data_IF_946585240086
#
_entry.id   IF_946585240086
#
_cell.length_a   1.000
_cell.length_b   1.000
_cell.length_c   1.000
_cell.angle_alpha   90.00
_cell.angle_beta   90.00
_cell.angle_gamma   90.00
#
_symmetry.space_group_name_H-M   'P 1'
#
loop_
_entity.id
_entity.type
_entity.pdbx_description
1 polymer ?
#
# COMPACT_ATOMS: atom_id res chain seq x y z
N UNK A 1 11.74 8.53 -26.28
CA UNK A 1 13.32 8.88 -25.56
C UNK A 1 13.83 9.11 -26.48
N UNK A 2 15.13 8.36 -27.34
CA UNK A 2 16.34 8.45 -27.80
C UNK A 2 16.04 9.40 -29.22
N UNK A 3 14.82 8.87 -29.95
CA UNK A 3 14.77 10.00 -31.07
C UNK A 3 14.48 11.49 -30.57
N UNK A 4 13.79 11.63 -29.25
CA UNK A 4 13.65 12.78 -29.18
C UNK A 4 14.63 13.46 -27.99
N UNK A 5 15.31 12.97 -27.52
CA UNK A 5 16.70 13.39 -26.50
C UNK A 5 17.72 14.25 -27.66
N UNK A 6 17.79 13.52 -29.42
CA UNK A 6 18.33 14.27 -30.27
C UNK A 6 17.62 15.13 -31.49
N UNK A 7 16.66 15.23 -30.87
CA UNK A 7 15.50 16.46 -31.49
C UNK A 7 16.04 18.37 -31.34
N UNK A 8 16.11 19.31 -32.54
CA UNK A 8 16.46 19.93 -31.96
C UNK A 8 15.82 21.17 -30.66
N UNK A 9 14.44 20.22 -30.83
CA UNK A 9 13.44 20.70 -29.52
C UNK A 9 14.41 20.89 -28.18
N UNK A 10 15.02 19.02 -28.17
CA UNK A 10 15.36 19.17 -26.96
C UNK A 10 16.57 19.59 -26.92
N UNK A 11 17.77 19.84 -28.04
CA UNK A 11 19.08 20.67 -27.68
C UNK A 11 18.98 22.22 -27.30
N UNK A 12 17.56 22.53 -27.63
CA UNK A 12 16.74 24.50 -27.34
C UNK A 12 16.12 24.04 -25.76
N UNK A 13 15.90 23.16 -24.96
CA UNK A 13 15.55 22.97 -23.76
C UNK A 13 16.29 23.03 -23.10
N UNK A 14 15.73 23.57 -21.65
CA UNK A 14 16.36 23.79 -20.80
C UNK A 14 16.78 22.63 -19.67
N UNK A 15 17.68 22.79 -18.77
CA UNK A 15 18.33 21.52 -18.14
C UNK A 15 17.44 20.58 -17.06
N UNK A 16 16.28 21.86 -17.26
CA UNK A 16 15.47 21.23 -16.01
C UNK A 16 14.11 20.57 -16.69
N UNK A 17 13.78 20.61 -17.82
CA UNK A 17 12.80 20.34 -18.99
C UNK A 17 12.99 18.96 -19.25
N UNK A 18 14.62 18.69 -19.30
CA UNK A 18 15.32 17.55 -20.17
C UNK A 18 14.97 16.70 -18.74
N UNK A 19 15.83 16.91 -17.78
CA UNK A 19 15.73 15.90 -16.56
C UNK A 19 13.88 15.39 -16.38
N UNK A 20 13.30 16.41 -16.19
CA UNK A 20 11.94 16.30 -16.05
C UNK A 20 11.71 14.75 -17.35
N UNK A 21 11.84 15.72 -18.93
CA UNK A 21 11.45 14.49 -19.88
C UNK A 21 12.08 13.33 -19.56
N UNK A 22 13.30 12.93 -19.04
CA UNK A 22 13.97 11.84 -19.04
C UNK A 22 13.49 11.04 -18.05
N UNK A 23 13.33 11.24 -16.74
CA UNK A 23 12.77 10.94 -15.49
C UNK A 23 11.42 10.28 -15.95
N UNK A 24 10.54 10.90 -16.72
CA UNK A 24 9.01 10.94 -16.84
C UNK A 24 9.26 9.50 -17.82
N UNK A 25 10.30 9.44 -19.08
CA UNK A 25 9.91 8.46 -20.01
C UNK A 25 10.79 7.39 -19.43
N UNK A 26 11.56 7.37 -18.50
CA UNK A 26 12.52 6.48 -17.94
C UNK A 26 11.33 5.55 -17.06
N UNK A 27 10.35 6.20 -16.76
CA UNK A 27 9.55 5.03 -15.92
C UNK A 27 8.98 4.13 -16.93
N UNK A 28 8.74 4.63 -17.97
CA UNK A 28 8.29 3.82 -19.10
C UNK A 28 8.73 2.79 -19.19
N UNK A 29 10.22 3.06 -19.60
CA UNK A 29 11.46 1.23 -19.65
C UNK A 29 11.33 1.19 -18.41
N UNK A 30 11.44 1.17 -17.49
CA UNK A 30 11.54 0.55 -16.17
C UNK A 30 10.66 -0.65 -16.08
N UNK A 31 8.82 0.10 -16.42
CA UNK A 31 7.81 -0.66 -16.77
C UNK A 31 8.02 -1.76 -17.67
N UNK A 32 8.53 -1.27 -18.89
CA UNK A 32 8.58 -2.54 -19.73
C UNK A 32 9.49 -3.34 -19.61
N UNK A 33 10.73 -2.96 -18.96
CA UNK A 33 11.88 -3.71 -18.20
C UNK A 33 11.13 -4.90 -17.29
N UNK A 34 10.35 -4.66 -15.99
CA UNK A 34 9.76 -5.42 -15.29
C UNK A 34 8.81 -6.20 -16.29
N UNK A 35 8.14 -5.67 -17.26
CA UNK A 35 6.60 -6.51 -18.03
C UNK A 35 7.22 -7.50 -18.56
N UNK A 36 8.77 -7.49 -19.80
CA UNK A 36 9.72 -8.24 -20.09
C UNK A 36 10.11 -9.75 -19.46
N UNK A 37 10.51 -9.02 -17.96
CA UNK A 37 11.18 -10.37 -16.73
C UNK A 37 9.80 -11.53 -16.60
N UNK A 38 8.61 -10.78 -16.17
CA UNK A 38 7.76 -11.31 -16.11
C UNK A 38 6.81 -12.18 -17.26
N UNK A 39 7.15 -11.87 -18.54
CA UNK A 39 6.73 -12.56 -19.60
C UNK A 39 7.70 -13.80 -19.92
N UNK A 40 9.09 -13.35 -19.76
CA UNK A 40 9.78 -14.49 -19.79
C UNK A 40 9.62 -15.07 -18.59
N UNK A 41 9.64 -15.39 -17.42
CA UNK A 41 8.74 -16.23 -16.30
C UNK A 41 8.46 -17.02 -16.93
N UNK A 42 6.91 -16.81 -16.80
CA UNK A 42 5.66 -16.93 -17.75
C UNK A 42 5.88 -18.51 -18.95
N UNK A 43 7.11 -17.55 -19.84
CA UNK A 43 7.23 -18.67 -21.01
C UNK A 43 8.22 -19.40 -20.47
N UNK A 44 9.20 -19.43 -19.27
CA UNK A 44 9.45 -20.63 -18.93
C UNK A 44 9.26 -20.95 -17.66
N UNK A 45 7.46 -20.73 -17.53
CA UNK A 45 6.73 -21.64 -16.50
C UNK A 45 6.66 -23.32 -16.91
N UNK A 46 7.50 -24.07 -15.85
CA UNK A 46 7.33 -25.59 -16.19
C UNK A 46 5.92 -25.85 -15.35
N UNK A 47 5.23 -26.70 -16.03
CA UNK A 47 4.06 -27.38 -15.46
C UNK A 47 4.66 -27.89 -14.05
N UNK A 48 3.74 -28.03 -13.28
CA UNK A 48 4.15 -28.78 -11.81
C UNK A 48 2.58 -29.78 -11.35
N UNK A 49 2.85 -30.61 -10.51
CA UNK A 49 1.25 -31.41 -9.60
C UNK A 49 1.13 -30.56 -8.95
N UNK A 50 -0.17 -30.08 -9.12
CA UNK A 50 -1.00 -28.89 -8.01
C UNK A 50 -1.71 -29.41 -7.12
N UNK A 51 -2.13 -29.30 -6.14
CA UNK A 51 -3.00 -30.41 -5.22
C UNK A 51 -3.46 -29.00 -3.99
N UNK A 52 -4.61 -28.66 -4.30
CA UNK A 52 -4.53 -27.74 -3.09
C UNK A 52 -5.04 -28.22 -1.42
N UNK A 53 -5.15 -27.32 -0.66
CA UNK A 53 -5.58 -27.49 0.72
C UNK A 53 -6.75 -28.52 0.73
N UNK A 54 -7.66 -28.92 0.07
CA UNK A 54 -9.13 -29.43 -0.23
C UNK A 54 -8.43 -30.47 -0.84
N UNK A 55 -7.69 -30.89 -0.78
CA UNK A 55 -7.14 -32.35 -0.92
C UNK A 55 -7.26 -32.30 -2.49
N UNK A 56 -7.91 -31.87 -3.95
CA UNK A 56 -8.50 -32.26 -4.92
C UNK A 56 -6.96 -31.44 -5.93
N UNK A 57 -6.90 -32.54 -6.65
CA UNK A 57 -5.71 -32.41 -7.50
C UNK A 57 -6.25 -31.72 -8.80
N UNK A 58 -5.40 -30.83 -9.21
CA UNK A 58 -5.79 -29.63 -10.63
C UNK A 58 -5.13 -30.02 -11.58
N UNK A 59 -5.82 -30.89 -12.25
CA UNK A 59 -5.70 -31.11 -14.09
C UNK A 59 -5.42 -30.74 -15.18
N UNK A 60 -6.49 -29.17 -15.08
CA UNK A 60 -6.60 -29.04 -16.70
C UNK A 60 -5.85 -27.50 -15.71
N UNK A 61 -5.11 -26.79 -17.09
CA UNK A 61 -4.61 -26.10 -17.05
C UNK A 61 -5.00 -25.17 -18.45
N UNK A 62 -4.82 -23.35 -18.31
CA UNK A 62 -5.30 -22.47 -19.05
C UNK A 62 -4.62 -21.29 -18.64
N UNK A 63 -3.65 -20.41 -19.74
CA UNK A 63 -3.26 -19.56 -19.50
C UNK A 63 -4.27 -18.75 -19.01
N UNK A 64 -3.21 -17.74 -18.24
CA UNK A 64 -3.85 -15.74 -17.37
C UNK A 64 -2.82 -15.39 -16.94
N UNK A 65 -3.43 -13.93 -16.76
CA UNK A 65 -3.27 -13.06 -16.18
C UNK A 65 -3.63 -12.05 -15.00
N UNK A 66 -2.86 -11.78 -14.55
CA UNK A 66 -3.38 -10.32 -13.67
C UNK A 66 -2.52 -9.35 -13.45
N UNK A 67 -3.42 -7.95 -13.25
CA UNK A 67 -2.82 -6.36 -13.05
C UNK A 67 -1.87 -6.24 -11.80
N UNK A 68 -0.96 -6.20 -11.49
CA UNK A 68 0.16 -5.71 -10.47
C UNK A 68 0.50 -4.22 -10.75
N UNK A 69 -0.30 -3.67 -10.08
CA UNK A 69 0.22 -2.11 -9.32
C UNK A 69 1.43 -2.22 -8.75
N UNK A 70 2.90 -1.70 -9.18
CA UNK A 70 4.46 -1.28 -9.11
C UNK A 70 4.75 -0.16 -9.01
N UNK A 71 5.81 0.12 -8.44
CA UNK A 71 6.79 1.27 -8.02
C UNK A 71 6.88 1.44 -9.58
N UNK A 72 7.15 0.70 -10.43
CA UNK A 72 7.41 1.61 -11.47
C UNK A 72 6.05 1.71 -12.53
N UNK A 73 5.03 1.62 -12.07
CA UNK A 73 3.87 1.46 -12.66
C UNK A 73 2.89 -0.30 -13.25
N UNK A 74 1.62 0.00 -13.56
CA UNK A 74 0.94 -1.28 -13.74
C UNK A 74 1.67 -2.40 -14.91
N UNK A 75 1.72 -3.66 -14.18
CA UNK A 75 2.54 -4.84 -15.32
C UNK A 75 1.09 -5.69 -15.25
N UNK A 76 1.64 -6.72 -16.07
CA UNK A 76 0.63 -7.84 -16.16
C UNK A 76 1.67 -9.22 -16.01
N UNK A 77 1.01 -9.76 -14.97
CA UNK A 77 1.67 -10.98 -14.58
C UNK A 77 0.70 -12.28 -14.97
N UNK A 78 1.91 -12.50 -16.20
CA UNK A 78 1.13 -13.75 -17.33
C UNK A 78 1.21 -14.88 -16.25
N UNK A 79 0.43 -15.95 -15.90
CA UNK A 79 0.42 -17.30 -14.99
C UNK A 79 -0.18 -18.09 -15.68
N UNK A 80 0.16 -19.30 -15.41
CA UNK A 80 -0.73 -20.68 -15.66
C UNK A 80 -1.97 -20.82 -14.46
N UNK A 81 -2.83 -21.13 -14.96
CA UNK A 81 -3.95 -21.06 -13.61
C UNK A 81 -4.52 -22.85 -13.76
N UNK A 82 -4.27 -23.51 -12.59
CA UNK A 82 -4.49 -25.12 -12.29
C UNK A 82 -5.95 -25.06 -11.96
N UNK A 83 -6.91 -25.87 -12.64
CA UNK A 83 -8.11 -25.75 -12.35
C UNK A 83 -8.98 -27.62 -12.13
N UNK A 84 -9.33 -27.42 -11.71
CA UNK A 84 -10.76 -28.90 -11.76
C UNK A 84 -11.90 -28.50 -11.69
N UNK A 85 -12.78 -29.95 -11.72
CA UNK A 85 -14.73 -29.38 -11.32
C UNK A 85 -14.52 -28.71 -9.95
N UNK A 86 -15.66 -28.04 -9.84
CA UNK A 86 -16.40 -27.46 -8.26
C UNK A 86 -15.33 -27.11 -7.30
N UNK A 87 -13.92 -26.63 -7.94
CA UNK A 87 -13.02 -25.76 -6.82
C UNK A 87 -12.32 -24.64 -7.60
N UNK A 88 -11.68 -23.85 -6.64
CA UNK A 88 -11.39 -22.65 -7.31
C UNK A 88 -10.10 -23.13 -8.22
N UNK A 89 -9.46 -22.46 -9.16
CA UNK A 89 -8.23 -22.51 -9.90
C UNK A 89 -7.17 -21.94 -8.83
N UNK A 90 -5.73 -22.51 -8.75
CA UNK A 90 -4.69 -21.97 -8.11
C UNK A 90 -3.26 -21.81 -9.23
N UNK A 91 -2.97 -20.90 -8.55
CA UNK A 91 -1.70 -19.89 -9.34
C UNK A 91 -0.15 -20.38 -8.76
N UNK A 92 0.44 -21.18 -8.84
CA UNK A 92 1.92 -21.63 -8.10
C UNK A 92 2.83 -20.56 -8.19
N UNK A 93 2.49 -19.74 -9.71
CA UNK A 93 3.61 -18.36 -9.80
C UNK A 93 2.94 -17.47 -9.07
N UNK A 94 2.38 -17.30 -8.20
CA UNK A 94 1.82 -16.04 -7.69
C UNK A 94 2.40 -16.42 -6.42
N UNK A 95 2.56 -17.86 -5.75
CA UNK A 95 3.16 -17.80 -4.27
C UNK A 95 4.88 -17.58 -4.59
N UNK A 96 5.11 -18.24 -5.64
CA UNK A 96 6.76 -18.39 -6.31
C UNK A 96 7.06 -17.18 -6.00
N UNK A 97 6.37 -15.75 -6.68
CA UNK A 97 6.71 -14.93 -6.76
C UNK A 97 6.30 -13.41 -5.26
N UNK A 98 5.73 -14.40 -4.37
CA UNK A 98 5.21 -13.59 -3.48
C UNK A 98 4.08 -12.78 -3.45
N UNK A 99 3.36 -12.79 -4.44
CA UNK A 99 2.79 -11.72 -4.60
C UNK A 99 1.30 -11.62 -3.84
N UNK A 100 1.18 -10.19 -3.41
CA UNK A 100 -0.31 -9.89 -2.54
C UNK A 100 -1.51 -10.56 -3.54
N UNK A 101 -2.50 -10.59 -2.43
CA UNK A 101 -3.94 -11.04 -3.13
C UNK A 101 -4.52 -9.89 -3.95
N UNK A 102 -3.78 -8.74 -3.55
CA UNK A 102 -4.52 -7.25 -4.22
C UNK A 102 -3.80 -7.12 -5.20
N UNK A 103 -4.26 -5.84 -6.01
CA UNK A 103 -3.60 -5.26 -7.25
C UNK A 103 -2.25 -4.30 -6.49
N UNK A 104 -1.82 -3.99 -5.56
CA UNK A 104 -0.67 -3.18 -5.17
C UNK A 104 0.69 -4.25 -4.57
N UNK A 105 1.53 -4.18 -5.44
CA UNK A 105 2.66 -4.49 -4.78
C UNK A 105 3.30 -4.17 -3.14
N UNK A 106 4.09 -5.56 -2.94
CA UNK A 106 4.51 -5.11 -1.43
C UNK A 106 4.99 -3.66 -1.40
N UNK A 107 5.87 -3.04 -2.57
CA UNK A 107 6.76 -2.01 -2.04
C UNK A 107 5.64 -0.73 -2.38
N UNK A 108 4.50 -0.92 -3.31
CA UNK A 108 3.87 0.13 -3.12
C UNK A 108 2.90 0.40 -1.83
N UNK A 109 2.84 -0.96 -1.27
CA UNK A 109 2.09 -1.32 0.19
C UNK A 109 2.98 -0.97 1.13
N UNK A 110 4.17 -1.01 1.38
CA UNK A 110 5.32 -0.75 2.45
C UNK A 110 5.37 1.01 2.04
N UNK A 111 5.35 1.67 0.81
CA UNK A 111 5.59 3.14 0.81
C UNK A 111 4.43 3.57 1.23
N UNK A 112 3.52 3.42 1.30
CA UNK A 112 2.14 4.38 1.62
C UNK A 112 2.10 3.29 3.27
N UNK A 113 2.77 2.67 3.77
CA UNK A 113 2.70 2.41 5.34
C UNK A 113 3.44 3.59 5.93
N UNK A 114 4.85 3.45 5.42
CA UNK A 114 5.92 4.53 5.50
C UNK A 114 5.24 5.64 5.77
N UNK A 115 4.61 6.23 4.58
CA UNK A 115 4.16 7.86 4.31
C UNK A 115 3.41 8.01 4.73
N UNK A 116 2.07 7.41 5.39
CA UNK A 116 1.01 7.70 5.47
C UNK A 116 1.27 8.00 7.67
N UNK A 117 2.20 7.45 8.25
CA UNK A 117 3.00 7.97 9.20
C UNK A 117 2.92 9.26 9.16
N UNK A 118 3.77 10.01 8.26
CA UNK A 118 4.27 11.15 8.90
C UNK A 118 3.64 12.42 7.49
N UNK A 119 2.31 11.73 6.59
CA UNK A 119 1.53 13.02 5.95
C UNK A 119 0.10 12.25 5.56
N UNK A 120 -0.19 13.51 5.14
CA UNK A 120 -1.93 13.13 5.17
C UNK A 120 -2.35 11.81 4.04
N UNK A 121 -3.10 11.20 4.09
CA UNK A 121 -3.48 10.55 2.55
C UNK A 121 -3.27 11.45 1.53
N UNK A 122 -3.93 12.79 1.23
CA UNK A 122 -3.97 13.46 -0.14
C UNK A 122 -2.37 13.80 -0.76
N UNK A 123 -1.24 14.04 0.24
CA UNK A 123 -0.18 14.37 0.64
C UNK A 123 0.61 12.80 -0.23
N UNK A 124 0.02 11.61 0.60
CA UNK A 124 0.37 9.99 0.23
C UNK A 124 0.19 9.85 -1.61
N UNK A 125 -1.37 10.15 -1.85
CA UNK A 125 -1.45 9.99 -3.06
C UNK A 125 -0.28 11.03 -3.85
N UNK A 126 -0.39 11.90 -3.66
CA UNK A 126 0.30 12.82 -4.43
C UNK A 126 1.66 13.23 -4.88
N UNK A 127 2.62 12.38 -3.45
CA UNK A 127 3.91 11.76 -3.32
C UNK A 127 4.50 10.57 -3.76
N UNK A 128 3.27 9.47 -4.10
CA UNK A 128 3.04 8.57 -4.92
C UNK A 128 3.18 9.02 -6.50
N UNK A 129 2.60 9.90 -6.79
CA UNK A 129 2.19 10.02 -8.16
C UNK A 129 3.55 10.94 -8.93
N UNK A 130 3.87 11.99 -8.08
CA UNK A 130 5.60 12.24 -7.93
C UNK A 130 6.38 11.71 -8.00
N UNK A 131 6.63 10.23 -7.64
CA UNK A 131 8.09 9.81 -7.44
C UNK A 131 7.83 8.32 -8.06
N UNK A 132 6.67 7.69 -8.23
CA UNK A 132 6.74 6.65 -8.67
C UNK A 132 5.87 6.67 -9.80
N UNK A 133 5.84 5.44 -10.63
CA UNK A 133 4.85 4.86 -11.85
C UNK A 133 3.66 4.80 -11.14
N UNK A 134 3.15 4.19 -10.07
CA UNK A 134 2.06 4.07 -9.05
C UNK A 134 1.20 4.95 -8.65
N UNK A 135 -0.26 4.60 -9.61
CA UNK A 135 -1.19 5.30 -9.33
C UNK A 135 -2.27 4.97 -8.20
N UNK A 136 -2.60 4.69 -7.37
CA UNK A 136 -3.39 4.44 -5.90
C UNK A 136 -4.41 5.77 -5.65
N UNK A 137 -5.65 5.62 -5.62
CA UNK A 137 -6.31 6.55 -5.24
C UNK A 137 -6.68 6.61 -3.76
N UNK A 138 -6.82 7.29 -3.16
CA UNK A 138 -6.76 8.31 -1.83
C UNK A 138 -7.95 6.83 -1.16
N UNK A 139 -8.68 6.31 -1.34
CA UNK A 139 -9.37 5.27 -0.57
C UNK A 139 -8.71 3.69 -0.31
N UNK A 140 -8.03 3.63 -1.34
CA UNK A 140 -6.87 2.47 -1.28
C UNK A 140 -5.60 2.80 -0.53
N UNK A 141 -5.31 4.10 -0.85
CA UNK A 141 -4.47 4.58 0.28
C UNK A 141 -4.53 4.42 1.57
N UNK A 142 -6.09 4.56 2.19
CA UNK A 142 -6.27 4.68 3.84
C UNK A 142 -6.65 3.05 3.79
N UNK A 143 -6.80 2.00 2.87
CA UNK A 143 -7.35 0.71 3.04
C UNK A 143 -5.91 0.07 3.40
N UNK A 144 -5.05 0.82 2.95
CA UNK A 144 -3.49 -0.02 2.78
C UNK A 144 -3.05 0.67 4.08
N UNK A 145 -3.54 1.43 4.59
CA UNK A 145 -2.69 2.05 5.69
C UNK A 145 -3.21 1.34 6.83
N UNK A 146 -4.42 1.29 6.78
CA UNK A 146 -5.34 0.29 7.76
C UNK A 146 -4.66 -1.22 7.71
N UNK A 147 -4.97 -1.77 6.78
CA UNK A 147 -4.04 -3.14 6.63
C UNK A 147 -2.86 -3.10 7.49
N UNK A 148 -1.80 -2.39 6.98
CA UNK A 148 -0.54 -2.05 7.65
C UNK A 148 -0.26 -1.94 8.92
N UNK A 149 -1.17 -1.56 9.70
CA UNK A 149 -1.56 -1.39 11.50
C UNK A 149 -1.84 -2.29 12.18
N UNK A 150 -2.52 -3.44 11.17
CA UNK A 150 -3.40 -4.66 12.13
C UNK A 150 -2.74 -5.27 12.95
N UNK A 151 -1.30 -5.32 13.22
CA UNK A 151 -0.70 -5.60 14.54
C UNK A 151 -0.33 -5.12 15.49
N UNK A 152 -0.96 -3.70 15.96
CA UNK A 152 -0.56 -2.52 16.61
C UNK A 152 -0.86 -2.85 18.12
N UNK A 153 -2.02 -3.98 18.34
CA UNK A 153 -2.56 -4.13 19.29
C UNK A 153 -1.70 -5.63 19.94
N UNK A 154 -1.14 -6.24 19.24
CA UNK A 154 0.17 -7.49 19.34
C UNK A 154 1.41 -6.99 19.42
N UNK A 155 1.25 -5.56 18.70
CA UNK A 155 2.85 -5.29 19.22
C UNK A 155 3.42 -4.86 20.83
N UNK A 156 1.92 -4.05 21.31
CA UNK A 156 1.89 -3.58 22.34
C UNK A 156 1.57 -5.05 23.35
N UNK A 157 1.09 -6.00 23.32
CA UNK A 157 0.79 -6.83 24.23
C UNK A 157 2.22 -8.15 24.13
N UNK A 158 3.09 -8.09 23.08
CA UNK A 158 3.94 -8.42 23.03
C UNK A 158 5.19 -7.85 24.25
N UNK A 159 4.65 -6.39 24.02
CA UNK A 159 6.18 -5.61 25.10
C UNK A 159 5.08 -4.83 26.87
N UNK A 160 4.31 -6.25 26.72
CA UNK A 160 3.57 -6.24 28.83
C UNK A 160 5.04 -5.97 29.32
N UNK A 161 4.97 -5.47 30.36
CA UNK A 161 6.47 -5.42 31.03
C UNK A 161 6.22 -5.38 32.54
N UNK A 162 6.58 -6.41 32.96
CA UNK A 162 6.24 -7.14 34.50
C UNK A 162 6.63 -6.13 35.57
N UNK A 163 5.75 -5.88 36.45
CA UNK A 163 5.15 -4.97 37.72
C UNK A 163 6.41 -4.72 38.45
N UNK A 164 7.46 -3.71 38.71
CA UNK A 164 8.87 -3.39 39.67
C UNK A 164 8.11 -3.54 40.44
N UNK A 165 8.41 -3.76 41.71
CA UNK A 165 8.09 -3.86 43.28
C UNK A 165 9.00 -3.22 43.68
N UNK A 166 8.95 -1.85 43.46
CA UNK A 166 10.08 -0.25 43.88
C UNK A 166 9.40 0.53 44.94
N UNK A 167 9.66 0.99 45.57
CA UNK A 167 9.58 2.19 45.93
C UNK A 167 9.88 3.65 45.24
N UNK A 168 10.52 4.15 43.92
CA UNK A 168 10.87 4.82 43.51
C UNK A 168 9.48 5.10 42.64
N UNK A 169 9.36 6.54 42.84
CA UNK A 169 8.50 7.19 41.93
C UNK A 169 8.61 7.22 40.39
N UNK A 170 7.48 6.68 39.54
CA UNK A 170 7.99 6.45 38.47
C UNK A 170 7.07 7.85 37.80
N UNK A 171 7.47 8.88 37.54
CA UNK A 171 7.05 9.91 36.64
C UNK A 171 6.94 10.17 35.49
N UNK A 172 5.46 10.04 35.50
CA UNK A 172 5.23 10.20 33.43
C UNK A 172 4.44 11.66 33.48
N UNK A 173 4.87 12.49 32.36
CA UNK A 173 4.12 13.36 31.66
C UNK A 173 3.51 12.76 29.92
N UNK A 174 2.40 13.40 30.21
CA UNK A 174 1.38 13.30 29.10
C UNK A 174 1.12 15.11 28.44
N UNK A 175 1.36 15.02 27.16
CA UNK A 175 1.10 15.84 26.88
C UNK A 175 -0.91 15.91 26.00
N UNK A 176 -1.61 16.96 26.68
CA UNK A 176 -3.13 16.61 26.70
C UNK A 176 -3.32 17.18 25.20
N UNK A 177 -2.99 17.22 24.26
CA UNK A 177 -3.51 17.61 22.68
C UNK A 177 -4.41 16.91 22.72
N UNK A 178 -5.72 17.75 22.64
CA UNK A 178 -6.91 16.54 22.34
C UNK A 178 -6.79 16.57 20.53
N UNK A 179 -7.25 15.39 20.16
CA UNK A 179 -6.97 14.76 18.78
C UNK A 179 -9.16 15.08 18.69
N UNK A 180 -9.14 15.30 17.66
CA UNK A 180 -10.78 15.63 17.25
C UNK A 180 -11.44 14.01 16.79
N UNK A 181 -11.66 12.65 18.30
CA UNK A 181 -12.10 12.05 17.18
C UNK A 181 -13.32 11.53 17.15
N UNK A 182 -13.65 10.72 15.93
CA UNK A 182 -15.35 10.02 15.72
C UNK A 182 -16.24 9.99 17.04
N UNK A 183 -17.55 10.64 17.42
CA UNK A 183 -18.33 10.31 17.96
C UNK A 183 -18.27 8.69 18.44
N UNK A 184 -18.42 7.80 17.61
CA UNK A 184 -18.35 6.58 17.77
C UNK A 184 -17.14 5.91 18.45
N UNK A 185 -16.26 6.83 18.30
CA UNK A 185 -15.07 6.31 18.68
C UNK A 185 -14.47 6.62 20.56
N UNK A 186 -15.09 8.15 20.48
CA UNK A 186 -15.05 8.57 22.14
C UNK A 186 -15.63 7.24 23.02
N UNK A 187 -14.37 7.20 24.28
CA UNK A 187 -14.89 6.95 25.53
C UNK A 187 -15.57 7.43 26.19
N UNK A 188 -16.49 6.86 27.09
CA UNK A 188 -17.75 6.90 27.63
C UNK A 188 -18.00 7.81 28.23
N UNK A 189 -17.27 8.39 28.89
CA UNK A 189 -16.66 10.01 29.65
C UNK A 189 -17.20 11.13 28.76
N UNK A 190 -15.97 10.90 27.57
CA UNK A 190 -15.51 12.35 26.54
C UNK A 190 -16.80 12.11 25.82
N UNK A 191 -17.54 11.08 25.16
CA UNK A 191 -18.94 10.46 24.17
C UNK A 191 -19.59 12.15 25.62
N UNK A 192 -19.93 11.46 26.96
CA UNK A 192 -21.00 12.12 27.28
C UNK A 192 -20.84 13.47 27.39
N UNK A 193 -19.75 14.29 28.07
CA UNK A 193 -19.35 15.78 27.77
C UNK A 193 -19.52 15.60 26.37
N UNK A 194 -19.37 15.14 24.98
CA UNK A 194 -19.56 15.29 23.16
C UNK A 194 -21.21 16.07 23.91
N UNK A 195 -22.06 14.81 23.76
CA UNK A 195 -23.47 15.00 23.94
C UNK A 195 -24.01 16.08 24.96
N UNK A 196 -23.36 16.48 26.03
CA UNK A 196 -23.58 17.42 26.81
C UNK A 196 -23.29 19.05 26.80
N UNK A 197 -22.40 19.22 25.03
CA UNK A 197 -21.62 20.16 24.93
C UNK A 197 -22.58 21.15 23.46
N UNK A 198 -22.98 22.24 23.21
CA UNK A 198 -23.51 22.74 21.98
C UNK A 198 -22.26 22.93 20.98
N UNK A 199 -22.15 22.66 20.20
CA UNK A 199 -21.13 22.74 18.97
C UNK A 199 -21.24 24.56 18.74
N UNK A 200 -20.01 25.13 19.08
CA UNK A 200 -19.99 26.84 18.80
C UNK A 200 -20.22 27.31 17.06
N UNK A 201 -19.40 26.63 16.83
CA UNK A 201 -19.30 26.24 15.12
C UNK A 201 -19.76 24.97 14.28
N UNK A 202 -19.93 25.10 12.90
CA UNK A 202 -20.79 24.74 11.88
C UNK A 202 -19.90 23.70 11.47
N UNK A 203 -18.73 23.88 11.30
CA UNK A 203 -17.56 23.47 10.59
C UNK A 203 -16.67 22.64 11.34
N UNK A 204 -16.26 22.85 12.41
CA UNK A 204 -14.93 22.46 13.42
C UNK A 204 -15.67 22.39 14.72
N UNK A 205 -15.07 21.81 15.39
CA UNK A 205 -14.66 21.51 16.85
C UNK A 205 -14.18 22.83 17.34
N UNK A 206 -14.87 23.90 18.56
CA UNK A 206 -13.82 24.82 19.09
C UNK A 206 -13.07 23.79 20.40
N UNK A 207 -12.23 24.37 20.44
CA UNK A 207 -11.31 24.20 21.67
C UNK A 207 -11.90 24.43 23.13
N UNK A 208 -12.71 23.22 23.38
CA UNK A 208 -13.51 22.93 24.91
C UNK A 208 -12.65 24.12 25.60
N UNK A 209 -13.06 24.84 26.66
CA UNK A 209 -12.60 25.35 28.00
C UNK A 209 -12.10 24.32 29.05
N UNK A 210 -10.68 24.25 29.31
CA UNK A 210 -10.60 23.34 30.89
C UNK A 210 -11.44 23.44 31.81
#
# INVERSE_FOLDING_TARGET
MEKHLRSSESMESTHAELEGFVVDEGREYQRRLLQAHLELRAERERPVVVKGADGVQRKHRRLSSRALMSVVGEVDVPRVAYQAPGVPGLHPMDAALSLPDELYSHSVRRYVAESAARSSFDEVVEGLRKSTGAAVPKRQVEELAERAAQDFDAFYSSRAVEVEDTQALLVLSFDGKGIAMRREDLRPATRKAADAGKHKLTKRLAKRGR
#
